data_IF_185054427971
#
_entry.id   IF_185054427971
#
_cell.length_a   1.000
_cell.length_b   1.000
_cell.length_c   1.000
_cell.angle_alpha   90.00
_cell.angle_beta   90.00
_cell.angle_gamma   90.00
#
_symmetry.space_group_name_H-M   'P 1'
#
loop_
_entity.id
_entity.type
_entity.pdbx_description
1 polymer ?
#
# COMPACT_ATOMS: atom_id res chain seq x y z
N UNK A 1 31.49 -8.36 6.18
CA UNK A 1 31.29 -7.87 5.13
C UNK A 1 31.34 -8.67 3.62
N UNK A 2 32.56 -8.88 3.16
CA UNK A 2 32.99 -9.76 2.09
C UNK A 2 31.64 -10.51 1.35
N UNK A 3 31.69 -11.60 2.56
CA UNK A 3 30.11 -12.73 2.20
C UNK A 3 28.70 -11.76 1.54
N UNK A 4 28.98 -10.74 2.02
CA UNK A 4 27.31 -10.01 1.77
C UNK A 4 27.54 -8.99 0.59
N UNK A 5 28.92 -8.75 0.45
CA UNK A 5 29.34 -8.28 -0.64
C UNK A 5 28.80 -9.46 -2.03
N UNK A 6 29.54 -10.43 -1.82
CA UNK A 6 29.03 -11.39 -2.83
C UNK A 6 27.88 -11.99 -2.65
N UNK A 7 26.96 -12.10 -2.11
CA UNK A 7 25.83 -12.12 -1.65
C UNK A 7 24.64 -11.75 -2.87
N UNK A 8 24.99 -9.89 -2.55
CA UNK A 8 24.30 -8.85 -2.99
C UNK A 8 25.22 -8.81 -4.60
N UNK A 9 25.93 -8.85 -4.83
CA UNK A 9 26.33 -8.86 -6.55
C UNK A 9 26.27 -10.06 -7.18
N UNK A 10 25.70 -11.09 -6.30
CA UNK A 10 24.99 -13.02 -6.98
C UNK A 10 23.61 -12.58 -6.74
N UNK A 11 23.04 -11.59 -6.20
CA UNK A 11 21.50 -11.09 -6.39
C UNK A 11 20.64 -11.12 -7.87
N UNK A 12 21.17 -10.55 -9.14
CA UNK A 12 20.82 -9.81 -10.08
C UNK A 12 20.29 -8.80 -10.21
N UNK A 13 20.08 -8.27 -8.90
CA UNK A 13 19.39 -7.07 -9.01
C UNK A 13 20.38 -5.57 -9.98
N UNK A 14 19.15 -5.08 -10.21
CA UNK A 14 19.78 -3.87 -11.49
C UNK A 14 20.53 -2.89 -10.19
N UNK A 15 20.32 -2.90 -9.19
CA UNK A 15 20.67 -1.94 -7.99
C UNK A 15 22.07 -2.09 -7.01
N UNK A 16 22.62 -3.60 -7.27
CA UNK A 16 23.30 -4.44 -6.69
C UNK A 16 24.31 -3.60 -5.96
N UNK A 17 25.18 -2.87 -6.77
CA UNK A 17 26.47 -1.65 -6.80
C UNK A 17 26.35 -0.87 -5.89
N UNK A 18 25.01 0.20 -6.16
CA UNK A 18 24.60 1.02 -5.27
C UNK A 18 24.26 0.35 -4.17
N UNK A 19 23.58 -0.34 -3.98
CA UNK A 19 23.31 -1.29 -2.54
C UNK A 19 24.47 -1.86 -1.99
N UNK A 20 25.62 -2.14 -2.49
CA UNK A 20 27.40 -2.32 -1.75
C UNK A 20 27.84 -1.09 -0.90
N UNK A 21 27.55 -0.32 -2.02
CA UNK A 21 28.28 1.19 -1.37
C UNK A 21 27.70 2.11 -0.23
N UNK A 22 25.85 1.73 0.05
CA UNK A 22 25.10 2.00 0.89
C UNK A 22 25.48 1.28 2.11
N UNK A 23 25.94 -0.43 1.77
CA UNK A 23 25.70 -0.96 2.60
C UNK A 23 27.91 -0.95 3.49
N UNK A 24 28.79 -0.29 2.45
CA UNK A 24 29.68 0.11 3.01
C UNK A 24 29.87 0.96 4.52
N UNK A 25 28.99 2.22 3.29
CA UNK A 25 28.84 3.56 4.38
C UNK A 25 27.72 3.48 5.27
N UNK A 26 27.71 2.33 5.86
CA UNK A 26 26.53 1.96 6.75
C UNK A 26 25.17 2.44 7.09
N UNK A 27 24.70 2.52 5.74
CA UNK A 27 22.85 3.41 5.62
C UNK A 27 22.02 2.00 5.96
N UNK A 28 20.93 1.99 6.86
CA UNK A 28 20.17 2.05 7.55
C UNK A 28 19.56 0.88 7.20
N UNK A 29 19.00 1.71 5.81
CA UNK A 29 18.18 0.98 5.31
C UNK A 29 18.67 -0.13 4.23
N UNK A 30 19.70 0.25 3.88
CA UNK A 30 20.66 -0.99 3.18
C UNK A 30 20.74 -2.22 4.21
N UNK A 31 21.05 -1.81 5.24
CA UNK A 31 21.07 -2.89 5.58
C UNK A 31 20.14 -3.85 6.57
N UNK A 32 18.96 -3.18 6.83
CA UNK A 32 17.64 -3.75 6.97
C UNK A 32 17.55 -4.72 5.60
N UNK A 33 17.21 -3.86 4.63
CA UNK A 33 16.77 -4.98 2.97
C UNK A 33 17.90 -6.37 3.56
N UNK A 34 19.43 -6.07 4.26
CA UNK A 34 19.92 -7.32 3.57
C UNK A 34 19.40 -8.38 4.52
N UNK A 35 19.34 -7.79 5.71
CA UNK A 35 18.56 -8.60 6.72
C UNK A 35 16.94 -9.43 6.22
N UNK A 36 16.14 -8.67 5.95
CA UNK A 36 14.76 -9.38 5.20
C UNK A 36 15.47 -10.15 4.12
N UNK A 37 15.79 -9.95 3.31
CA UNK A 37 16.36 -10.63 2.17
C UNK A 37 16.80 -11.96 2.57
N UNK A 38 17.60 -12.59 3.61
CA UNK A 38 17.81 -13.66 4.21
C UNK A 38 17.22 -14.38 5.54
N UNK A 39 15.82 -13.95 5.57
CA UNK A 39 14.79 -13.79 6.55
C UNK A 39 13.93 -14.95 5.52
N UNK A 40 13.50 -16.15 5.34
CA UNK A 40 12.63 -17.09 4.36
C UNK A 40 11.92 -16.83 4.92
N UNK A 41 11.76 -17.41 6.31
CA UNK A 41 10.51 -17.75 7.29
C UNK A 41 9.72 -16.39 8.10
N UNK A 42 9.94 -15.27 7.42
CA UNK A 42 9.69 -14.17 7.58
C UNK A 42 7.76 -14.21 7.94
N UNK A 43 7.17 -14.35 8.82
CA UNK A 43 5.55 -14.16 8.59
C UNK A 43 4.75 -12.71 8.80
N UNK A 44 5.63 -11.77 9.63
CA UNK A 44 5.37 -10.75 9.58
C UNK A 44 6.37 -9.43 9.84
N UNK A 45 6.66 -8.56 9.40
CA UNK A 45 7.07 -7.28 9.04
C UNK A 45 6.33 -6.02 9.57
N UNK A 46 7.03 -5.25 10.53
CA UNK A 46 6.49 -4.14 11.27
C UNK A 46 7.38 -2.93 10.32
N UNK A 47 7.03 -2.29 9.72
CA UNK A 47 7.71 -0.47 9.22
C UNK A 47 7.77 0.51 10.12
N UNK A 48 8.57 0.39 10.68
CA UNK A 48 9.13 1.83 11.77
C UNK A 48 9.44 2.98 11.28
N UNK A 49 9.06 4.22 11.83
CA UNK A 49 9.53 5.59 11.16
C UNK A 49 10.88 5.86 10.68
N UNK A 50 12.10 4.76 11.53
CA UNK A 50 13.27 5.13 11.01
C UNK A 50 13.76 4.41 9.96
N UNK A 51 12.80 4.49 8.81
CA UNK A 51 13.05 3.41 7.31
C UNK A 51 12.19 4.44 6.43
N UNK A 52 12.06 6.12 6.32
CA UNK A 52 11.09 6.54 5.98
C UNK A 52 12.03 7.65 4.73
N UNK A 53 13.16 7.21 4.36
CA UNK A 53 14.08 7.54 3.47
C UNK A 53 14.17 7.03 1.87
N UNK A 54 14.64 8.00 0.89
CA UNK A 54 14.81 7.80 -0.37
C UNK A 54 15.44 6.32 -0.51
N UNK A 55 15.33 5.28 0.27
CA UNK A 55 16.19 4.06 -0.37
C UNK A 55 15.67 3.02 -0.94
N UNK A 56 14.90 2.61 -1.99
CA UNK A 56 14.74 1.92 -2.92
C UNK A 56 14.93 -0.06 -2.95
N UNK A 57 16.18 -0.01 -1.92
CA UNK A 57 16.60 -1.34 -1.64
C UNK A 57 15.07 -2.98 -1.42
N UNK A 58 14.30 -2.14 -0.27
CA UNK A 58 13.60 -2.59 -0.03
C UNK A 58 12.10 -2.99 -1.41
N UNK A 59 11.48 -2.07 -1.58
CA UNK A 59 10.98 -1.89 -2.62
C UNK A 59 11.32 -3.06 -3.48
N UNK A 60 13.00 -2.93 -4.02
CA UNK A 60 13.40 -3.80 -5.14
C UNK A 60 13.69 -5.31 -4.75
N UNK A 61 13.92 -5.44 -3.63
CA UNK A 61 13.88 -6.83 -2.90
C UNK A 61 12.64 -7.68 -3.26
N UNK A 62 11.19 -6.64 -2.61
CA UNK A 62 9.76 -7.51 -2.54
C UNK A 62 9.76 -7.51 -4.21
N UNK A 63 9.75 -6.88 -5.02
CA UNK A 63 9.42 -6.25 -6.71
C UNK A 63 10.05 -7.23 -7.41
N UNK A 64 11.68 -7.73 -6.62
CA UNK A 64 12.28 -9.04 -7.28
C UNK A 64 11.68 -10.26 -6.88
N UNK A 65 11.13 -10.58 -5.86
CA UNK A 65 10.45 -11.54 -4.72
C UNK A 65 9.49 -11.77 -5.63
N UNK A 66 8.41 -11.07 -5.97
CA UNK A 66 6.80 -10.91 -6.71
C UNK A 66 6.89 -11.26 -7.88
N UNK A 67 7.90 -10.35 -8.77
CA UNK A 67 7.88 -10.12 -10.29
C UNK A 67 9.50 -10.49 -11.01
N UNK A 68 10.48 -11.12 -10.40
CA UNK A 68 11.47 -11.79 -10.72
C UNK A 68 10.84 -13.07 -10.85
N UNK A 69 11.52 -14.29 -11.95
CA UNK A 69 11.36 -15.92 -11.71
C UNK A 69 13.07 -16.21 -11.63
N UNK A 70 13.65 -15.47 -11.93
CA UNK A 70 15.19 -15.94 -11.68
C UNK A 70 16.05 -16.66 -9.98
N UNK A 71 15.17 -15.58 -9.21
CA UNK A 71 15.45 -15.66 -7.66
C UNK A 71 16.99 -14.99 -7.13
N UNK A 72 17.72 -15.91 -7.81
CA UNK A 72 19.63 -15.06 -7.39
C UNK A 72 19.75 -15.93 -6.10
N UNK A 73 19.12 -16.27 -5.21
CA UNK A 73 19.23 -16.32 -3.55
C UNK A 73 18.18 -15.50 -2.96
N UNK A 74 17.57 -14.62 -3.14
CA UNK A 74 16.83 -13.80 -2.68
C UNK A 74 15.98 -14.43 -1.94
N UNK A 75 15.51 -14.32 -0.54
CA UNK A 75 14.23 -14.97 0.31
C UNK A 75 13.03 -14.35 -0.97
N UNK A 76 12.08 -15.48 -0.78
CA UNK A 76 10.50 -15.17 -1.77
C UNK A 76 9.62 -15.02 -1.03
N UNK A 77 9.37 -14.48 0.52
CA UNK A 77 8.80 -14.56 1.08
C UNK A 77 7.66 -15.44 1.93
N UNK A 78 7.57 -16.65 1.53
CA UNK A 78 6.57 -17.08 0.78
C UNK A 78 5.83 -18.01 2.42
N UNK A 79 6.56 -16.77 3.30
CA UNK A 79 5.73 -17.17 4.99
C UNK A 79 5.08 -16.29 5.21
N UNK A 80 5.30 -15.23 4.63
CA UNK A 80 4.92 -13.54 5.14
C UNK A 80 3.53 -13.14 5.21
N UNK A 81 3.01 -13.03 5.91
CA UNK A 81 1.10 -12.87 5.67
C UNK A 81 1.18 -11.32 6.14
N UNK A 82 2.05 -10.64 7.04
CA UNK A 82 1.52 -9.64 7.59
C UNK A 82 2.47 -8.42 7.47
N UNK A 83 2.25 -7.41 6.75
CA UNK A 83 2.84 -5.96 6.77
C UNK A 83 1.90 -4.80 7.01
N UNK A 84 2.71 -4.41 8.39
CA UNK A 84 2.14 -3.03 8.75
C UNK A 84 3.02 -2.23 9.00
N UNK A 85 2.57 -0.90 8.49
CA UNK A 85 3.53 0.92 8.82
C UNK A 85 2.40 1.36 10.00
N UNK A 86 3.36 1.75 10.86
CA UNK A 86 2.56 1.92 12.04
C UNK A 86 2.83 3.66 12.00
N UNK A 87 1.94 4.22 11.80
CA UNK A 87 1.23 5.32 11.72
C UNK A 87 -0.09 5.86 12.45
N UNK A 88 -0.45 7.07 12.90
CA UNK A 88 -2.20 7.33 12.23
C UNK A 88 -1.46 8.06 11.13
N UNK A 89 -2.02 7.46 10.04
CA UNK A 89 -1.97 7.34 8.61
C UNK A 89 -1.98 9.39 8.72
N UNK A 90 -2.55 9.87 8.94
CA UNK A 90 -2.31 11.73 9.36
C UNK A 90 -1.20 12.02 8.84
N UNK A 91 -0.08 11.71 9.68
CA UNK A 91 1.32 12.41 8.87
C UNK A 91 1.87 12.28 7.84
N UNK A 92 2.18 13.08 7.21
CA UNK A 92 2.17 13.69 5.49
C UNK A 92 3.55 12.53 5.28
N UNK A 93 4.06 11.65 4.42
CA UNK A 93 4.87 10.82 4.71
C UNK A 93 6.11 10.81 4.25
N UNK A 94 6.68 12.27 3.78
CA UNK A 94 7.19 12.91 3.43
C UNK A 94 7.04 12.94 1.51
N UNK A 95 8.04 13.60 1.03
CA UNK A 95 8.30 13.24 -0.76
C UNK A 95 8.92 12.10 -0.43
N UNK A 96 7.64 10.83 -0.68
CA UNK A 96 8.12 9.72 -1.42
C UNK A 96 8.69 8.76 -0.33
N UNK A 97 7.71 8.58 0.39
CA UNK A 97 8.03 7.08 1.43
C UNK A 97 8.31 6.00 0.48
N UNK A 98 9.04 5.08 0.75
CA UNK A 98 9.27 3.41 0.39
C UNK A 98 7.91 2.75 0.38
N UNK A 99 7.25 2.27 -0.23
CA UNK A 99 6.30 1.28 -0.05
C UNK A 99 5.09 2.44 -0.34
N UNK A 100 5.29 3.67 -0.90
CA UNK A 100 3.87 4.51 -1.08
C UNK A 100 4.22 4.02 -2.44
N UNK A 101 4.67 3.81 -3.38
CA UNK A 101 4.40 3.69 -4.94
C UNK A 101 3.40 2.09 -5.21
N UNK A 102 2.38 2.69 -5.99
CA UNK A 102 1.98 1.13 -6.51
C UNK A 102 2.32 0.25 -6.99
N UNK A 103 3.56 0.46 -7.32
CA UNK A 103 4.41 -1.01 -7.91
C UNK A 103 4.70 -1.92 -6.67
N UNK A 104 5.34 -1.46 -5.83
CA UNK A 104 5.89 -1.64 -4.48
C UNK A 104 4.72 -2.19 -3.41
N UNK A 105 3.38 -1.68 -3.61
CA UNK A 105 2.41 -2.09 -3.02
C UNK A 105 1.44 -3.24 -3.50
N UNK A 106 1.86 -3.15 -4.93
CA UNK A 106 1.51 -4.47 -5.71
C UNK A 106 2.09 -5.46 -5.63
N UNK A 107 3.92 -5.45 -5.19
CA UNK A 107 4.28 -6.45 -5.15
C UNK A 107 4.34 -7.30 -3.71
N UNK A 108 4.02 -6.33 -2.84
CA UNK A 108 3.89 -7.53 -1.17
C UNK A 108 2.88 -7.67 -1.63
N UNK A 109 1.47 -7.27 -1.92
CA UNK A 109 0.02 -7.67 -2.33
C UNK A 109 0.58 -9.27 -3.36
N UNK A 110 0.93 -9.26 -4.36
CA UNK A 110 1.47 -10.15 -5.15
C UNK A 110 2.08 -11.73 -4.15
N UNK A 111 2.71 -11.17 -2.72
CA UNK A 111 3.69 -12.64 -2.42
C UNK A 111 2.41 -13.73 -2.26
N UNK A 112 3.36 -14.94 -1.93
CA UNK A 112 1.95 -16.23 -1.87
C UNK A 112 1.15 -16.16 -0.15
N UNK A 113 1.71 -15.29 0.37
CA UNK A 113 1.27 -15.92 1.60
C UNK A 113 0.26 -14.74 1.97
N UNK A 114 0.26 -13.65 1.96
CA UNK A 114 0.09 -12.29 2.39
C UNK A 114 -1.74 -12.21 2.50
N UNK A 115 -1.74 -12.04 3.73
CA UNK A 115 -2.93 -11.75 4.76
C UNK A 115 -3.19 -10.50 4.48
N UNK A 116 -2.59 -9.45 5.45
CA UNK A 116 -3.04 -8.82 5.92
C UNK A 116 -1.56 -7.38 5.85
N UNK A 117 -2.50 -6.15 4.73
CA UNK A 117 -1.41 -5.07 4.20
C UNK A 117 -2.10 -3.21 4.51
N UNK A 118 -1.48 -3.04 5.76
CA UNK A 118 -1.36 -1.69 5.67
C UNK A 118 -0.45 -0.56 5.63
N UNK A 119 -0.91 0.41 5.11
CA UNK A 119 0.31 1.68 5.10
C UNK A 119 -0.28 2.72 3.70
N UNK A 120 0.87 3.22 3.10
CA UNK A 120 0.48 3.89 2.14
C UNK A 120 0.39 3.75 1.18
N UNK A 121 -0.54 4.36 -0.17
CA UNK A 121 -0.05 3.91 -1.71
C UNK A 121 -0.50 5.18 -2.16
N UNK A 122 0.28 5.41 -3.14
CA UNK A 122 -0.03 6.89 -3.89
C UNK A 122 -0.71 6.41 -4.97
N UNK A 123 -1.25 6.85 -5.83
CA UNK A 123 -1.89 6.39 -7.10
C UNK A 123 -0.51 6.32 -8.63
N UNK A 124 -1.34 5.45 -9.26
CA UNK A 124 -0.25 5.38 -10.36
C UNK A 124 -0.82 6.66 -11.04
N UNK A 125 -0.02 6.64 -12.44
CA UNK A 125 0.09 7.65 -13.49
C UNK A 125 -0.48 7.91 -14.15
N UNK A 126 -1.19 7.22 -14.22
CA UNK A 126 -2.86 6.55 -15.39
C UNK A 126 -3.74 5.59 -14.94
N UNK A 127 -4.96 5.55 -14.94
CA UNK A 127 -5.88 4.53 -15.06
C UNK A 127 -6.17 4.05 -16.21
N UNK A 128 -6.32 2.48 -16.35
CA UNK A 128 -6.07 1.80 -15.29
C UNK A 128 -5.19 1.34 -14.91
N UNK A 129 -4.86 0.58 -14.06
CA UNK A 129 -3.30 0.44 -13.88
C UNK A 129 -2.75 -0.57 -14.69
N UNK A 130 -0.96 -0.37 -15.27
CA UNK A 130 -0.80 -1.14 -15.43
C UNK A 130 -0.06 -2.26 -14.79
N UNK A 131 -0.53 -3.56 -15.00
CA UNK A 131 -0.10 -4.62 -14.02
C UNK A 131 1.72 -5.33 -13.73
N UNK A 132 2.42 -5.03 -13.16
CA UNK A 132 3.92 -5.55 -13.38
C UNK A 132 3.70 -6.63 -14.10
N UNK A 133 3.17 -7.85 -13.97
CA UNK A 133 3.53 -9.04 -14.22
C UNK A 133 2.06 -10.13 -14.82
N UNK A 134 1.43 -8.97 -14.88
CA UNK A 134 -0.39 -9.37 -14.94
C UNK A 134 -0.96 -9.39 -13.34
N UNK A 135 -2.47 -9.52 -13.20
CA UNK A 135 -3.09 -9.41 -12.18
C UNK A 135 -2.94 -10.00 -10.88
N UNK A 136 -2.55 -10.10 -9.85
CA UNK A 136 -2.50 -11.15 -9.22
C UNK A 136 -3.84 -11.90 -8.40
N UNK A 137 -3.78 -12.69 -8.56
CA UNK A 137 -4.67 -13.54 -7.47
C UNK A 137 -4.70 -13.16 -5.79
N UNK A 138 -5.62 -12.46 -5.66
CA UNK A 138 -5.49 -11.53 -4.21
C UNK A 138 -6.53 -12.72 -3.13
N UNK A 139 -7.22 -13.31 -3.28
CA UNK A 139 -8.40 -14.28 -2.75
C UNK A 139 -8.13 -14.48 -1.43
N UNK A 140 -6.91 -14.22 -1.36
CA UNK A 140 -5.83 -14.62 0.50
C UNK A 140 -5.79 -14.01 1.10
N UNK A 141 -6.23 -12.40 0.19
CA UNK A 141 -5.78 -11.57 1.27
C UNK A 141 -7.52 -11.01 2.16
N UNK A 142 -7.05 -10.78 3.58
CA UNK A 142 -8.46 -10.74 4.52
C UNK A 142 -8.53 -9.64 5.24
N UNK A 143 -7.65 -8.72 4.96
CA UNK A 143 -7.17 -7.16 5.50
C UNK A 143 -6.40 -6.29 4.87
N UNK A 144 -6.89 -5.27 4.35
CA UNK A 144 -6.53 -4.16 3.59
C UNK A 144 -6.36 -2.67 3.95
N UNK A 145 -5.52 -2.19 4.32
CA UNK A 145 -5.60 -0.52 4.93
C UNK A 145 -5.11 0.06 4.40
N UNK A 146 -5.36 0.85 3.25
CA UNK A 146 -4.84 1.84 2.95
C UNK A 146 -5.07 3.16 2.85
N UNK A 147 -3.91 4.02 2.42
CA UNK A 147 -4.18 6.08 2.84
C UNK A 147 -3.59 6.35 1.18
N UNK A 148 -4.20 7.18 0.68
CA UNK A 148 -4.20 8.01 -0.59
C UNK A 148 -4.34 7.39 -1.91
N UNK A 149 -5.22 6.33 -1.53
CA UNK A 149 -5.78 5.47 -3.00
C UNK A 149 -7.16 6.19 -3.31
N UNK A 150 -6.90 6.52 -4.89
CA UNK A 150 -7.74 6.82 -6.09
C UNK A 150 -8.82 5.60 -5.95
N UNK A 151 -10.51 6.08 -5.92
CA UNK A 151 -10.99 4.87 -6.07
C UNK A 151 -11.18 3.85 -7.12
N UNK A 152 -10.81 4.57 -8.08
CA UNK A 152 -10.64 3.57 -9.24
C UNK A 152 -9.68 2.37 -9.20
N UNK A 153 -8.31 3.05 -8.76
CA UNK A 153 -7.22 2.41 -8.54
C UNK A 153 -7.57 1.21 -7.19
N UNK A 154 -8.33 1.63 -6.12
CA UNK A 154 -8.83 1.13 -5.38
C UNK A 154 -10.09 -0.45 -5.75
N UNK A 155 -10.43 -0.31 -6.86
CA UNK A 155 -11.61 -0.88 -7.27
C UNK A 155 -11.02 -2.22 -8.18
N UNK A 156 -10.00 -1.77 -8.71
CA UNK A 156 -9.06 -2.99 -9.44
C UNK A 156 -8.44 -3.87 -8.93
N UNK A 157 -8.24 -3.13 -6.99
CA UNK A 157 -7.27 -3.91 -6.32
C UNK A 157 -8.60 -4.60 -5.62
N UNK A 158 -9.84 -4.47 -5.88
CA UNK A 158 -11.14 -5.07 -5.11
C UNK A 158 -11.71 -5.94 -5.66
N UNK A 159 -11.54 -5.74 -6.87
CA UNK A 159 -12.15 -6.80 -7.51
C UNK A 159 -11.19 -8.27 -7.83
N UNK A 160 -10.13 -8.32 -6.84
CA UNK A 160 -9.45 -9.29 -6.83
C UNK A 160 -9.13 -10.26 -5.35
N UNK A 161 -10.10 -9.48 -4.27
CA UNK A 161 -9.98 -9.00 -3.47
C UNK A 161 -10.98 -9.84 -2.85
N UNK A 162 -11.94 -11.15 -3.19
CA UNK A 162 -13.11 -11.46 -3.36
C UNK A 162 -13.69 -12.51 -1.34
N UNK A 163 -12.19 -12.41 -1.22
CA UNK A 163 -12.65 -12.80 0.54
C UNK A 163 -12.03 -11.48 1.36
N UNK A 164 -11.94 -10.28 1.36
CA UNK A 164 -11.75 -9.75 1.92
C UNK A 164 -12.78 -8.99 3.29
N UNK A 165 -11.80 -9.62 4.26
CA UNK A 165 -13.21 -9.31 5.46
C UNK A 165 -12.66 -7.63 5.99
N UNK A 166 -11.79 -7.08 5.97
CA UNK A 166 -11.71 -5.67 6.53
C UNK A 166 -11.07 -5.12 5.38
N UNK A 167 -11.63 -3.75 5.53
CA UNK A 167 -10.89 -2.63 4.40
C UNK A 167 -11.10 -1.15 5.52
N UNK A 168 -10.21 -0.89 5.53
CA UNK A 168 -9.67 0.94 6.28
C UNK A 168 -9.13 1.31 4.81
N UNK A 169 -10.33 2.25 4.46
CA UNK A 169 -9.44 3.66 2.97
C UNK A 169 -9.53 4.84 3.51
N UNK A 170 -8.53 5.61 2.94
CA UNK A 170 -8.26 6.89 3.83
C UNK A 170 -7.99 7.69 2.71
N UNK A 171 -8.89 8.41 2.23
CA UNK A 171 -8.88 9.45 1.29
C UNK A 171 -7.96 10.63 1.67
N UNK A 172 -6.90 11.22 0.81
CA UNK A 172 -6.14 12.09 1.35
C UNK A 172 -6.05 12.87 -0.46
N UNK A 173 -6.58 14.12 -0.08
CA UNK A 173 -6.19 15.41 -1.31
C UNK A 173 -5.08 16.08 -0.75
N UNK A 174 -3.86 15.69 -1.27
CA UNK A 174 -2.59 16.79 -1.80
C UNK A 174 -2.54 17.24 -3.12
N UNK A 175 -3.15 18.51 -3.48
CA UNK A 175 -2.80 18.90 -4.57
C UNK A 175 -1.49 18.37 -5.62
N UNK A 176 -0.29 18.82 -4.81
CA UNK A 176 1.05 18.61 -5.21
C UNK A 176 1.78 17.68 -5.04
N UNK A 177 0.58 16.63 -4.37
CA UNK A 177 1.50 14.29 -4.12
C UNK A 177 0.84 14.10 -5.28
N UNK A 178 -0.69 14.00 -5.47
CA UNK A 178 -1.69 13.45 -6.23
C UNK A 178 -2.72 13.77 -7.09
N UNK A 179 -2.38 14.22 -8.70
CA UNK A 179 -3.39 14.46 -9.23
C UNK A 179 -4.74 13.93 -8.93
N UNK A 180 -4.62 12.72 -9.18
CA UNK A 180 -5.86 11.76 -9.22
C UNK A 180 -6.67 12.23 -8.20
N UNK A 181 -6.34 12.22 -7.13
CA UNK A 181 -6.88 12.84 -6.17
C UNK A 181 -7.39 14.20 -6.17
N UNK A 182 -9.03 14.29 -6.29
CA UNK A 182 -9.52 16.07 -6.25
C UNK A 182 -9.82 16.36 -4.62
N UNK A 183 -10.57 17.42 -4.58
CA UNK A 183 -11.39 17.92 -3.36
C UNK A 183 -12.18 17.39 -3.27
N UNK A 184 -12.83 16.26 -4.15
CA UNK A 184 -14.08 16.13 -4.62
C UNK A 184 -14.06 14.15 -4.39
N UNK A 185 -15.03 13.62 -3.35
CA UNK A 185 -15.29 12.16 -2.90
C UNK A 185 -16.04 11.70 -3.59
N UNK A 186 -15.97 10.59 -4.19
CA UNK A 186 -17.77 10.17 -4.38
C UNK A 186 -17.74 8.75 -4.16
N UNK A 187 -18.87 8.92 -3.61
CA UNK A 187 -19.47 7.93 -2.15
C UNK A 187 -19.76 7.26 -3.32
N UNK A 188 -21.11 7.44 -4.26
CA UNK A 188 -21.55 6.38 -5.16
C UNK A 188 -20.54 5.56 -5.48
N UNK A 189 -19.70 5.85 -6.34
CA UNK A 189 -18.32 5.37 -6.77
C UNK A 189 -17.66 4.38 -6.16
N UNK A 190 -17.45 4.73 -4.66
CA UNK A 190 -17.04 3.99 -3.57
C UNK A 190 -17.49 2.66 -3.28
N UNK A 191 -18.97 3.02 -3.00
CA UNK A 191 -20.06 1.57 -2.99
C UNK A 191 -19.48 1.00 -4.19
N UNK A 192 -19.73 1.14 -5.43
CA UNK A 192 -19.70 0.50 -6.75
C UNK A 192 -18.37 -0.39 -6.66
N UNK A 193 -17.04 0.36 -6.24
CA UNK A 193 -15.62 -0.16 -5.97
C UNK A 193 -16.11 -1.77 -4.96
N UNK A 194 -16.61 -1.76 -3.96
CA UNK A 194 -16.84 -2.64 -2.87
C UNK A 194 -17.90 -3.89 -3.44
N UNK A 195 -18.03 -3.40 -4.00
CA UNK A 195 -19.13 -4.72 -4.52
C UNK A 195 -18.48 -6.27 -4.63
N UNK A 196 -17.08 -6.06 -5.30
CA UNK A 196 -16.87 -7.49 -5.09
C UNK A 196 -16.23 -8.28 -3.86
N UNK A 197 -16.36 -7.00 -2.97
CA UNK A 197 -16.35 -7.83 -1.57
C UNK A 197 -17.18 -8.29 -0.89
N UNK A 198 -18.98 -7.74 -1.30
CA UNK A 198 -19.87 -7.34 -0.85
C UNK A 198 -20.45 -8.38 0.40
N UNK A 199 -20.37 -9.46 -0.17
CA UNK A 199 -20.37 -11.03 0.72
C UNK A 199 -19.21 -11.59 1.90
N UNK A 200 -18.64 -10.27 1.83
CA UNK A 200 -17.21 -11.13 2.46
C UNK A 200 -16.36 -10.32 3.45
N UNK A 201 -16.88 -8.89 3.41
CA UNK A 201 -16.78 -7.32 3.96
C UNK A 201 -17.54 -7.62 5.60
N UNK A 202 -16.38 -7.41 6.83
CA UNK A 202 -17.44 -7.61 7.74
C UNK A 202 -17.35 -6.05 8.82
N UNK A 203 -15.69 -5.64 8.69
CA UNK A 203 -15.34 -4.64 9.10
C UNK A 203 -14.97 -2.76 7.70
N UNK A 204 -15.34 -2.11 8.36
CA UNK A 204 -15.49 -1.04 7.32
C UNK A 204 -14.87 0.51 8.14
N UNK A 205 -14.01 0.81 7.58
CA UNK A 205 -13.51 2.05 7.72
C UNK A 205 -13.08 2.61 6.58
N UNK A 206 -13.89 3.95 6.98
CA UNK A 206 -13.55 5.09 5.45
C UNK A 206 -13.40 6.71 6.12
N UNK A 207 -12.04 7.06 6.10
CA UNK A 207 -11.72 8.42 6.06
C UNK A 207 -11.56 9.14 5.34
N UNK A 208 -11.80 10.40 5.35
CA UNK A 208 -11.09 11.73 4.27
C UNK A 208 -10.43 12.82 4.97
N UNK A 209 -9.33 12.84 4.63
CA UNK A 209 -8.74 13.94 5.45
C UNK A 209 -8.48 14.51 4.33
N UNK A 210 -8.61 16.15 4.80
CA UNK A 210 -7.93 17.59 4.32
C UNK A 210 -6.75 18.17 4.83
N UNK A 211 -5.63 17.53 4.45
CA UNK A 211 -3.88 17.99 5.27
C UNK A 211 -3.86 19.43 4.72
N UNK A 212 -4.04 20.06 4.97
CA UNK A 212 -3.49 21.44 4.66
C UNK A 212 -2.27 21.24 4.19
N UNK A 213 -1.66 21.76 3.08
CA UNK A 213 0.28 21.65 3.18
C UNK A 213 0.56 22.67 4.02
N UNK A 214 1.96 22.42 4.38
CA UNK A 214 2.20 23.67 5.47
C UNK A 214 2.56 24.97 5.82
N UNK A 215 2.54 25.20 4.26
CA UNK A 215 2.08 26.98 3.71
C UNK A 215 0.81 27.40 3.21
N UNK A 216 -0.17 26.09 3.09
CA UNK A 216 -1.32 26.66 2.43
C UNK A 216 -2.42 26.87 3.49
N UNK A 217 -2.33 28.13 4.13
CA UNK A 217 -3.27 28.36 5.26
C UNK A 217 -5.27 28.42 4.80
N UNK A 218 -5.63 28.13 3.35
CA UNK A 218 -6.85 28.03 3.05
C UNK A 218 -7.48 26.65 3.20
N UNK A 219 -8.30 26.67 4.23
CA UNK A 219 -8.88 25.86 4.39
C UNK A 219 -9.77 24.80 2.90
N UNK A 220 -8.95 23.83 2.85
CA UNK A 220 -9.53 23.30 1.04
C UNK A 220 -11.25 22.17 1.85
N UNK A 221 -12.07 22.52 1.04
CA UNK A 221 -13.33 22.07 1.54
C UNK A 221 -13.01 20.21 0.61
N UNK A 222 -13.44 19.52 1.58
CA UNK A 222 -13.95 18.15 0.58
C UNK A 222 -15.26 18.45 0.32
N UNK A 223 -15.23 17.79 -0.91
CA UNK A 223 -17.20 17.93 -1.15
C UNK A 223 -16.77 16.66 -1.21
N UNK A 224 -18.29 16.42 -0.98
CA UNK A 224 -18.72 14.97 -0.87
C UNK A 224 -20.07 14.81 -2.36
N UNK A 225 -20.21 13.76 -3.15
CA UNK A 225 -20.57 13.09 -4.03
C UNK A 225 -21.54 12.09 -3.50
N UNK A 226 -22.48 11.97 -3.75
CA UNK A 226 -23.18 10.48 -3.84
C UNK A 226 -23.56 10.35 -2.15
N UNK A 227 -23.79 9.32 -2.09
CA UNK A 227 -23.97 8.47 -0.62
C UNK A 227 -23.74 7.38 0.12
N UNK A 228 -23.69 6.94 0.61
CA UNK A 228 -22.74 5.54 1.27
C UNK A 228 -24.21 4.55 1.58
N UNK A 229 -25.49 4.87 0.91
CA UNK A 229 -26.88 3.89 1.12
C UNK A 229 -26.59 2.47 0.08
N UNK A 230 -25.71 2.36 -0.52
CA UNK A 230 -25.59 0.92 -1.44
C UNK A 230 -25.28 0.04 -0.27
N UNK A 231 -24.11 0.76 0.99
CA UNK A 231 -23.98 -0.25 1.99
C UNK A 231 -24.64 -0.68 2.21
N UNK A 232 -26.33 -0.52 2.10
CA UNK A 232 -27.44 -1.32 3.01
C UNK A 232 -27.31 -2.63 2.19
N UNK A 233 -27.43 -3.19 1.04
CA UNK A 233 -26.89 -4.64 0.73
C UNK A 233 -25.49 -4.99 1.44
N UNK A 234 -24.77 -4.40 1.65
CA UNK A 234 -23.51 -5.18 2.72
C UNK A 234 -24.17 -6.07 3.86
N UNK A 235 -24.69 -7.16 3.73
CA UNK A 235 -25.31 -8.19 4.75
C UNK A 235 -24.31 -8.13 5.75
N UNK A 236 -23.09 -8.38 5.70
CA UNK A 236 -22.30 -9.16 6.73
C UNK A 236 -21.26 -7.46 7.12
N UNK A 237 -21.33 -6.62 7.25
CA UNK A 237 -20.57 -6.00 7.93
C UNK A 237 -21.38 -5.37 9.35
N UNK A 238 -20.25 -5.54 9.95
CA UNK A 238 -20.55 -6.26 11.80
C UNK A 238 -19.49 -4.50 12.38
N UNK A 239 -18.88 -3.98 11.59
CA UNK A 239 -18.39 -2.79 12.57
C UNK A 239 -18.30 -1.59 11.19
N UNK A 240 -19.28 -0.44 11.06
CA UNK A 240 -18.68 0.57 10.09
C UNK A 240 -18.56 1.71 10.93
N UNK A 241 -17.19 2.10 10.91
CA UNK A 241 -16.44 3.96 10.64
C UNK A 241 -16.18 4.56 9.63
N UNK A 242 -16.95 5.88 9.84
CA UNK A 242 -16.69 6.72 8.61
C UNK A 242 -16.38 8.18 9.69
N UNK A 243 -15.53 8.74 8.75
CA UNK A 243 -15.00 10.33 9.61
C UNK A 243 -16.35 11.29 9.03
N UNK A 244 -16.97 12.13 9.80
CA UNK A 244 -18.39 13.03 9.88
C UNK A 244 -18.50 13.58 9.27
N UNK A 245 -16.97 14.30 8.48
CA UNK A 245 -17.46 14.71 6.91
C UNK A 245 -18.42 14.13 5.85
N UNK A 246 -18.12 12.76 6.20
CA UNK A 246 -18.59 11.79 4.83
C UNK A 246 -20.22 11.75 5.36
N UNK A 247 -20.22 11.68 6.60
CA UNK A 247 -22.10 11.58 7.12
C UNK A 247 -22.72 12.61 7.05
N UNK A 248 -22.58 13.82 7.08
CA UNK A 248 -22.80 14.87 6.96
C UNK A 248 -23.55 15.25 5.54
N UNK A 249 -23.41 14.79 4.49
CA UNK A 249 -23.09 15.91 3.57
C UNK A 249 -24.42 14.87 2.39
N UNK A 250 -25.03 13.82 3.11
CA UNK A 250 -26.30 13.03 2.46
C UNK A 250 -27.26 13.90 2.37
#
# INVERSE_FOLDING_TARGET
>A
MPDFVSFIAGSGLSNADLWIEKLRAGDLNACVALLLSKLPNLATFRVGYATAGENQFLSKIFQSAAFNTSNHGLSRFQHLKDVFFPSPLENDPGRHPEFSNPRDVIALLSLPSMRSLSGWCLNPSSLPFTWPSGPPDLSHLASLSLSFVHVDFLAQILERTLNLKKLSSEWKYIAAVDPLNTDTIDLDRFVEALKPCQDTLEDLTIDAINTVAWDDYERRYIYVRGSLNGLDSFANIKRFKASFTLLLLN
#
